data_IF_648490526815
#
_entry.id   IF_648490526815
#
_cell.length_a   1.000
_cell.length_b   1.000
_cell.length_c   1.000
_cell.angle_alpha   90.00
_cell.angle_beta   90.00
_cell.angle_gamma   90.00
#
_symmetry.space_group_name_H-M   'P 1'
#
loop_
_entity.id
_entity.type
_entity.pdbx_description
1 polymer ?
#
# COMPACT_ATOMS: atom_id res chain seq x y z
N UNK A 1 -48.04 11.53 1.98
CA UNK A 1 -47.48 11.22 1.91
C UNK A 1 -46.53 11.13 1.77
N UNK A 2 -45.99 10.67 1.72
CA UNK A 2 -45.15 10.69 1.12
C UNK A 2 -43.94 9.96 1.49
N UNK A 3 -43.52 9.26 1.49
CA UNK A 3 -43.23 8.63 2.12
C UNK A 3 -41.38 8.87 2.04
N UNK A 4 -40.89 9.04 1.57
CA UNK A 4 -39.74 9.35 1.75
C UNK A 4 -38.91 8.47 2.43
N UNK A 5 -38.67 8.03 1.84
CA UNK A 5 -37.40 7.80 1.98
C UNK A 5 -36.02 7.45 2.47
N UNK A 6 -36.00 6.81 2.99
CA UNK A 6 -34.94 6.57 3.70
C UNK A 6 -34.12 5.99 3.17
N UNK A 7 -34.40 6.14 2.01
CA UNK A 7 -32.78 5.57 1.17
C UNK A 7 -31.94 6.04 1.44
N UNK A 8 -32.42 7.00 2.02
CA UNK A 8 -30.73 7.61 1.97
C UNK A 8 -30.04 7.10 3.18
N UNK A 9 -30.33 6.59 4.13
CA UNK A 9 -29.34 5.84 4.91
C UNK A 9 -28.29 5.31 4.58
N UNK A 10 -28.48 4.91 3.02
CA UNK A 10 -26.65 4.76 2.86
C UNK A 10 -25.97 5.57 3.21
N UNK A 11 -25.37 4.72 4.05
CA UNK A 11 -24.62 5.88 5.01
C UNK A 11 -23.46 5.63 4.35
N UNK A 12 -23.13 7.08 3.66
CA UNK A 12 -22.25 7.23 3.21
C UNK A 12 -20.95 6.85 2.82
N UNK A 13 -20.38 6.06 4.14
CA UNK A 13 -19.08 5.47 4.04
C UNK A 13 -19.31 4.28 3.85
N UNK A 14 -20.88 3.27 2.95
CA UNK A 14 -20.07 2.08 2.64
C UNK A 14 -19.96 2.15 1.21
N UNK A 15 -20.36 3.52 0.66
CA UNK A 15 -19.96 3.91 -1.17
C UNK A 15 -18.35 4.13 -1.61
N UNK A 16 -17.84 4.66 -0.53
CA UNK A 16 -16.76 5.05 -0.61
C UNK A 16 -15.71 4.51 0.31
N UNK A 17 -15.87 3.36 0.89
CA UNK A 17 -14.79 2.36 1.49
C UNK A 17 -13.87 1.71 0.19
N UNK A 18 -12.63 1.47 0.27
CA UNK A 18 -11.62 0.46 -0.66
C UNK A 18 -10.98 -0.29 0.28
N UNK A 19 -10.90 -1.33 0.21
CA UNK A 19 -9.85 -2.45 0.72
C UNK A 19 -8.57 -2.66 -0.20
N UNK A 20 -7.30 -2.83 0.56
CA UNK A 20 -6.48 -2.48 -0.37
C UNK A 20 -4.96 -3.75 0.28
N UNK A 21 -4.95 -4.68 -0.75
CA UNK A 21 -3.60 -5.89 -0.31
C UNK A 21 -2.49 -5.58 -1.17
N UNK A 22 -1.26 -4.95 -0.60
CA UNK A 22 0.02 -4.59 -0.88
C UNK A 22 1.10 -5.52 -0.42
N UNK A 23 2.00 -5.66 -1.47
CA UNK A 23 3.13 -6.35 -1.42
C UNK A 23 4.41 -6.07 -2.21
N UNK A 24 5.60 -6.37 -1.51
CA UNK A 24 6.36 -5.87 -2.82
C UNK A 24 7.68 -6.87 -2.44
N UNK A 25 8.75 -7.08 -3.42
CA UNK A 25 9.64 -8.17 -3.29
C UNK A 25 11.15 -7.38 -3.68
N UNK A 26 12.04 -8.11 -3.47
CA UNK A 26 13.85 -7.54 -4.19
C UNK A 26 14.57 -8.77 -4.24
N UNK A 27 15.63 -8.73 -4.93
CA UNK A 27 16.50 -9.42 -5.10
C UNK A 27 17.23 -8.98 -4.21
N UNK A 28 17.78 -10.21 -3.20
CA UNK A 28 18.49 -9.76 -2.08
C UNK A 28 18.05 -8.07 -1.18
N UNK A 29 19.31 -7.78 -0.90
CA UNK A 29 19.46 -6.34 0.16
C UNK A 29 18.93 -5.41 -0.75
N UNK A 30 19.42 -5.38 -2.25
CA UNK A 30 18.90 -4.37 -3.25
C UNK A 30 19.51 -4.95 -4.83
N UNK A 31 18.33 -4.56 -5.74
CA UNK A 31 18.49 -5.36 -6.85
C UNK A 31 17.21 -5.14 -7.53
N UNK A 32 16.85 -6.20 -8.15
CA UNK A 32 15.41 -6.10 -9.31
C UNK A 32 14.61 -5.95 -8.05
N UNK A 33 13.20 -5.21 -8.24
CA UNK A 33 12.76 -5.40 -7.74
C UNK A 33 10.96 -5.28 -8.20
N UNK A 34 9.58 -5.56 -7.67
CA UNK A 34 8.57 -5.73 -8.01
C UNK A 34 7.27 -5.42 -6.75
N UNK A 35 6.32 -4.84 -7.60
CA UNK A 35 5.20 -4.60 -6.55
C UNK A 35 4.33 -4.95 -6.93
N UNK A 36 3.28 -5.27 -5.93
CA UNK A 36 1.84 -5.67 -6.30
C UNK A 36 0.86 -5.09 -5.63
N UNK A 37 -0.33 -4.45 -5.83
CA UNK A 37 -1.66 -4.76 -5.05
C UNK A 37 -2.56 -5.17 -5.74
N UNK A 38 -3.19 -5.45 -4.87
CA UNK A 38 -5.08 -5.53 -5.15
C UNK A 38 -6.19 -4.84 -4.51
N UNK A 39 -6.90 -3.98 -5.37
CA UNK A 39 -7.78 -2.92 -5.02
C UNK A 39 -8.99 -3.48 -4.90
N UNK A 40 -10.17 -3.49 -3.83
CA UNK A 40 -11.77 -3.86 -3.42
C UNK A 40 -12.40 -2.22 -3.43
N UNK A 41 -13.13 -2.41 -4.58
CA UNK A 41 -13.65 -0.69 -3.96
C UNK A 41 -14.93 -0.25 -5.42
N UNK A 42 -15.64 -0.27 -4.45
CA UNK A 42 -17.41 -0.11 -5.53
C UNK A 42 -17.81 -1.32 -5.96
N UNK A 43 -17.42 -2.58 -5.12
CA UNK A 43 -18.04 -3.50 -5.95
C UNK A 43 -17.25 -4.55 -6.98
N UNK A 44 -15.50 -4.02 -7.51
CA UNK A 44 -15.08 -4.27 -8.48
C UNK A 44 -13.81 -4.63 -7.81
N UNK A 45 -12.43 -5.15 -8.32
CA UNK A 45 -11.24 -5.54 -8.14
C UNK A 45 -10.50 -4.83 -9.13
N UNK A 46 -9.31 -4.16 -8.87
CA UNK A 46 -8.74 -3.96 -9.95
C UNK A 46 -7.07 -4.36 -9.08
N UNK A 47 -6.17 -5.17 -9.55
CA UNK A 47 -4.50 -5.43 -9.87
C UNK A 47 -4.04 -4.82 -10.08
N UNK A 48 -2.47 -4.09 -9.82
CA UNK A 48 -1.73 -3.71 -10.13
C UNK A 48 -0.36 -4.24 -9.77
N UNK A 49 0.59 -3.92 -10.82
CA UNK A 49 2.18 -4.42 -10.43
C UNK A 49 3.13 -3.37 -11.11
N UNK A 50 4.23 -3.32 -11.02
CA UNK A 50 4.93 -2.90 -11.23
C UNK A 50 6.65 -3.40 -10.67
N UNK A 51 7.62 -3.10 -11.21
CA UNK A 51 8.77 -3.03 -10.99
C UNK A 51 9.79 -2.44 -11.46
N UNK A 52 11.26 -2.45 -10.85
CA UNK A 52 12.59 -1.44 -10.95
C UNK A 52 13.67 -2.26 -10.74
N UNK A 53 14.72 -1.92 -11.54
CA UNK A 53 15.85 -2.63 -11.86
C UNK A 53 16.48 -2.57 -10.45
N UNK A 54 16.82 -1.40 -9.50
CA UNK A 54 17.78 -1.14 -9.20
C UNK A 54 16.27 -0.50 -7.16
N UNK A 55 16.02 -1.28 -6.28
CA UNK A 55 15.41 -1.26 -5.39
C UNK A 55 15.44 -2.03 -4.57
N UNK A 56 14.95 -1.70 -3.03
CA UNK A 56 14.94 -2.64 -2.11
C UNK A 56 13.53 -2.87 -1.74
N UNK A 57 13.23 -4.11 -0.78
CA UNK A 57 11.83 -5.19 -0.38
C UNK A 57 11.41 -3.70 0.34
N UNK A 58 11.71 -3.14 1.08
CA UNK A 58 10.96 -1.65 1.50
C UNK A 58 10.38 -0.53 0.57
N UNK A 59 11.38 -0.33 -0.59
CA UNK A 59 10.90 0.32 -1.50
C UNK A 59 9.53 0.08 -1.89
N UNK A 60 9.88 -1.21 -2.33
CA UNK A 60 8.68 -2.03 -3.21
C UNK A 60 7.56 -1.86 -1.94
N UNK A 61 7.30 -2.21 -1.07
CA UNK A 61 6.18 -2.07 -0.03
C UNK A 61 5.84 -1.18 -0.17
N UNK A 62 6.29 0.17 -0.16
CA UNK A 62 5.77 1.46 0.17
C UNK A 62 5.52 2.30 -1.23
N UNK A 63 5.98 1.51 -2.02
CA UNK A 63 5.64 1.93 -3.73
C UNK A 63 4.08 0.74 -3.96
N UNK A 64 4.07 -0.02 -3.48
CA UNK A 64 2.63 -0.59 -3.68
C UNK A 64 1.41 -0.13 -3.08
N UNK A 65 1.53 0.36 -1.65
CA UNK A 65 0.97 1.98 -1.14
C UNK A 65 0.39 2.66 -2.05
N UNK A 66 1.95 3.41 -2.36
CA UNK A 66 1.65 4.53 -3.11
C UNK A 66 0.56 4.28 -3.94
N UNK A 67 0.75 3.34 -5.11
CA UNK A 67 -0.23 3.10 -6.26
C UNK A 67 -0.72 3.18 -6.03
N UNK A 68 -1.70 2.06 -4.92
CA UNK A 68 -3.16 1.76 -4.63
C UNK A 68 -3.78 2.64 -4.58
N UNK A 69 -3.06 3.78 -3.41
CA UNK A 69 -3.60 5.21 -2.76
C UNK A 69 -4.09 6.04 -3.70
N UNK A 70 -3.18 6.14 -5.14
CA UNK A 70 -3.13 6.97 -6.12
C UNK A 70 -4.42 6.65 -7.21
N UNK A 71 -4.44 5.32 -7.10
CA UNK A 71 -5.40 5.06 -8.35
C UNK A 71 -7.07 4.90 -7.78
N UNK A 72 -7.07 4.28 -6.63
CA UNK A 72 -8.24 4.87 -5.95
C UNK A 72 -8.97 6.49 -6.08
N UNK A 73 -9.63 6.11 -6.74
CA UNK A 73 -10.68 8.25 -6.52
C UNK A 73 -10.45 8.63 -5.25
N UNK A 74 -10.04 9.64 -5.42
CA UNK A 74 -9.93 10.87 -3.82
C UNK A 74 -11.40 10.38 -2.70
N UNK A 75 -10.95 10.97 -2.11
CA UNK A 75 -12.34 11.49 -1.18
C UNK A 75 -12.62 9.56 -0.48
N UNK A 76 -11.79 8.61 -0.22
CA UNK A 76 -12.47 7.24 0.00
C UNK A 76 -11.79 7.13 1.46
N UNK A 77 -12.70 6.38 2.10
CA UNK A 77 -12.03 5.77 3.22
C UNK A 77 -11.24 4.48 3.10
N UNK A 78 -10.28 4.57 2.82
CA UNK A 78 -8.94 3.06 2.36
C UNK A 78 -8.54 2.36 3.81
N UNK A 79 -8.94 0.89 3.81
CA UNK A 79 -7.93 0.65 4.42
C UNK A 79 -6.75 -0.23 4.01
N UNK A 80 -5.83 -0.40 3.88
CA UNK A 80 -4.51 -1.05 3.79
C UNK A 80 -3.88 -1.80 4.63
N UNK A 81 -3.99 -3.13 3.86
CA UNK A 81 -3.41 -4.51 4.39
C UNK A 81 -2.23 -5.08 3.99
N UNK A 82 -0.78 -4.70 4.94
CA UNK A 82 0.58 -4.89 4.44
C UNK A 82 1.15 -6.53 5.42
N UNK A 83 2.10 -7.12 4.90
CA UNK A 83 2.87 -7.81 6.35
C UNK A 83 3.78 -7.23 6.74
N UNK A 84 4.32 -5.51 5.82
CA UNK A 84 5.84 -5.12 5.79
C UNK A 84 5.17 -4.67 7.30
N UNK A 85 6.06 -4.49 8.59
CA UNK A 85 6.20 -4.34 9.69
C UNK A 85 6.82 -2.56 9.95
N UNK A 86 7.73 -2.29 9.34
CA UNK A 86 8.37 -1.15 9.57
C UNK A 86 6.90 0.24 8.43
N UNK A 87 6.58 -0.42 7.34
CA UNK A 87 5.41 0.37 6.90
C UNK A 87 4.52 0.40 7.68
N UNK A 88 3.54 -0.34 8.00
CA UNK A 88 2.38 -0.17 8.89
C UNK A 88 2.83 0.47 10.43
N UNK A 89 3.81 0.14 11.20
CA UNK A 89 4.12 1.01 12.03
C UNK A 89 4.49 2.48 11.84
N UNK A 90 5.34 2.73 10.67
CA UNK A 90 5.35 4.01 10.53
C UNK A 90 4.27 5.04 10.18
N UNK A 91 3.35 4.98 9.91
CA UNK A 91 1.96 4.92 9.32
C UNK A 91 1.23 5.45 10.38
N UNK A 92 0.69 3.70 10.93
CA UNK A 92 -0.02 4.09 12.57
C UNK A 92 0.42 4.80 13.54
N UNK A 93 1.90 4.89 13.73
CA UNK A 93 2.36 5.42 14.91
C UNK A 93 2.90 6.79 14.48
N UNK A 94 3.08 7.26 13.27
CA UNK A 94 2.67 8.69 12.98
C UNK A 94 4.63 9.34 13.32
N UNK A 95 5.75 7.97 12.38
CA UNK A 95 6.89 8.66 12.45
C UNK A 95 7.11 9.59 11.79
N UNK A 96 6.59 10.01 10.76
CA UNK A 96 6.94 10.73 9.42
C UNK A 96 6.95 12.37 10.27
N UNK A 97 5.99 12.41 11.21
CA UNK A 97 5.54 13.73 11.50
C UNK A 97 6.82 14.33 12.41
N UNK A 98 8.20 13.65 13.49
CA UNK A 98 8.79 13.93 14.11
C UNK A 98 9.85 14.44 12.32
N UNK A 99 9.67 13.68 11.41
CA UNK A 99 11.06 13.56 10.67
C UNK A 99 10.33 14.69 9.53
N UNK A 100 9.22 15.21 9.24
CA UNK A 100 9.00 16.65 8.92
C UNK A 100 9.22 17.63 10.10
N UNK A 101 9.27 17.83 10.89
CA UNK A 101 9.80 18.64 11.86
C UNK A 101 10.94 18.54 12.06
N UNK A 102 12.16 18.11 12.20
CA UNK A 102 13.59 17.82 11.97
C UNK A 102 14.26 18.01 10.77
N UNK A 103 13.46 18.18 9.84
CA UNK A 103 13.96 18.29 8.21
C UNK A 103 14.48 16.58 8.17
N UNK A 104 13.62 15.29 8.38
CA UNK A 104 14.03 14.15 8.14
C UNK A 104 15.27 13.70 8.33
N UNK A 105 15.47 13.96 9.41
CA UNK A 105 16.74 12.92 10.05
C UNK A 105 16.07 11.94 11.24
N UNK A 106 16.80 10.75 10.94
CA UNK A 106 16.65 9.40 11.96
C UNK A 106 16.57 10.32 13.58
N UNK A 107 16.97 9.00 14.17
CA UNK A 107 16.76 9.11 15.64
C UNK A 107 19.05 9.37 15.72
N UNK A 108 19.28 8.70 14.46
CA UNK A 108 21.00 9.05 14.93
C UNK A 108 21.68 10.43 14.11
N UNK A 109 20.65 11.34 14.00
CA UNK A 109 20.69 12.45 13.13
C UNK A 109 21.13 12.30 11.82
N UNK A 110 21.03 10.69 11.15
CA UNK A 110 21.31 11.00 9.73
C UNK A 110 20.16 10.80 8.57
N UNK A 111 20.10 11.13 7.35
CA UNK A 111 18.83 11.51 6.74
C UNK A 111 18.44 10.14 6.65
N UNK A 112 16.53 10.40 6.79
CA UNK A 112 15.53 9.06 6.78
C UNK A 112 15.99 8.69 5.62
N UNK A 113 16.15 7.43 4.97
CA UNK A 113 16.03 6.47 4.26
C UNK A 113 14.67 6.49 3.30
N UNK A 114 15.01 6.69 1.82
CA UNK A 114 13.59 6.78 1.48
C UNK A 114 12.72 7.32 1.30
N UNK A 115 13.10 9.25 1.97
CA UNK A 115 12.03 10.46 1.66
C UNK A 115 11.46 10.59 0.95
N UNK A 116 11.80 9.82 -0.47
CA UNK A 116 11.14 10.45 -1.96
C UNK A 116 10.00 9.62 -1.49
N UNK A 117 9.62 8.05 -1.23
CA UNK A 117 8.84 7.60 -1.14
C UNK A 117 7.38 8.11 0.08
N UNK A 118 8.40 8.17 0.92
CA UNK A 118 7.58 8.90 1.87
C UNK A 118 6.83 10.04 2.06
N UNK A 119 7.40 10.93 1.48
CA UNK A 119 6.70 11.86 0.48
C UNK A 119 5.28 11.93 0.13
N UNK A 120 5.98 11.14 -0.96
CA UNK A 120 4.83 10.95 -2.29
C UNK A 120 3.62 10.28 -1.53
N UNK A 121 3.65 8.98 -0.16
CA UNK A 121 3.00 8.19 0.56
C UNK A 121 2.00 9.45 1.15
N UNK A 122 2.45 10.16 1.87
CA UNK A 122 1.91 11.27 2.21
C UNK A 122 0.95 12.38 1.83
N UNK A 123 1.12 12.47 0.40
CA UNK A 123 0.37 12.96 -0.24
C UNK A 123 -0.62 12.00 -0.98
N UNK A 124 -0.38 10.70 -1.21
CA UNK A 124 -1.36 9.98 -1.27
C UNK A 124 -2.41 9.63 -0.27
N UNK A 125 -1.91 9.58 0.95
CA UNK A 125 -3.08 9.83 1.93
C UNK A 125 -3.59 10.70 1.73
N UNK A 126 -3.10 11.91 1.34
CA UNK A 126 -4.03 13.21 1.84
C UNK A 126 -5.17 13.29 0.66
N UNK A 127 -5.15 12.62 -0.03
CA UNK A 127 -6.32 12.58 -1.18
C UNK A 127 -7.72 11.92 -0.64
N UNK A 128 -7.11 11.23 0.56
CA UNK A 128 -8.57 10.41 0.88
C UNK A 128 -8.92 10.75 2.58
N UNK A 129 -10.59 10.58 2.56
CA UNK A 129 -10.80 11.17 3.74
C UNK A 129 -10.08 10.42 5.01
N UNK A 130 -10.09 9.41 4.94
CA UNK A 130 -9.09 8.67 5.66
C UNK A 130 -8.27 7.19 5.54
N UNK A 131 -7.13 6.85 5.71
CA UNK A 131 -6.56 5.67 5.37
C UNK A 131 -5.94 4.99 6.35
N UNK A 132 -6.40 3.57 7.12
CA UNK A 132 -6.56 3.29 7.56
C UNK A 132 -5.27 1.59 7.54
N UNK A 133 -4.44 1.60 8.56
CA UNK A 133 -2.95 0.72 8.18
C UNK A 133 -3.06 -0.48 8.91
N UNK A 134 -3.11 -1.66 8.20
CA UNK A 134 -3.63 -3.29 9.18
C UNK A 134 -2.66 -3.79 8.72
N UNK A 135 -2.10 -4.44 9.99
CA UNK A 135 -0.89 -5.73 9.56
C UNK A 135 -1.82 -6.99 9.16
N UNK A 136 -0.75 -7.86 8.12
CA UNK A 136 -1.17 -8.85 7.92
C UNK A 136 -0.78 -10.00 8.09
N UNK A 137 -0.30 -11.53 8.66
CA UNK A 137 0.55 -12.38 8.77
C UNK A 137 0.74 -12.68 6.61
N UNK A 138 1.97 -12.32 6.83
CA UNK A 138 2.54 -13.02 5.29
C UNK A 138 2.67 -15.10 5.30
N UNK A 139 2.18 -15.27 4.60
CA UNK A 139 2.18 -16.85 4.80
C UNK A 139 1.53 -17.70 5.53
N UNK A 140 0.31 -16.98 5.48
CA UNK A 140 -0.31 -17.49 7.17
C UNK A 140 -1.13 -18.68 6.56
N UNK A 141 -1.41 -19.83 7.77
CA UNK A 141 -1.93 -20.80 6.69
C UNK A 141 -3.59 -20.75 7.21
N UNK A 142 -4.38 -19.93 8.13
CA UNK A 142 -5.46 -19.45 8.27
C UNK A 142 -6.20 -19.19 6.60
N UNK A 143 -7.36 -20.14 6.37
CA UNK A 143 -8.15 -19.42 4.93
C UNK A 143 -8.90 -17.58 5.24
N UNK A 144 -9.35 -17.44 4.07
CA UNK A 144 -10.59 -16.66 4.35
C UNK A 144 -9.62 -15.16 3.53
N UNK A 145 -10.88 -13.58 3.33
CA UNK A 145 -10.25 -13.05 2.11
C UNK A 145 -8.58 -12.56 2.43
N UNK A 146 -8.35 -12.43 3.80
CA UNK A 146 -6.99 -11.64 3.88
C UNK A 146 -5.84 -12.45 3.41
N UNK A 147 -6.26 -13.73 3.40
CA UNK A 147 -5.12 -14.76 3.07
C UNK A 147 -5.29 -14.23 1.69
N UNK A 148 -6.16 -14.45 1.12
CA UNK A 148 -6.47 -14.04 -0.90
C UNK A 148 -5.93 -13.48 -1.03
N UNK A 149 -6.34 -11.99 -0.40
CA UNK A 149 -5.59 -10.73 -1.07
C UNK A 149 -4.13 -10.43 -0.65
N UNK A 150 -3.71 -11.36 0.17
CA UNK A 150 -2.44 -11.34 0.49
C UNK A 150 -1.25 -11.80 -0.18
N UNK A 151 -2.05 -13.52 -0.95
CA UNK A 151 -1.30 -14.33 -1.74
C UNK A 151 -1.21 -13.71 -3.11
N UNK A 152 -2.37 -12.93 -3.09
CA UNK A 152 -2.46 -12.48 -4.76
C UNK A 152 -1.36 -11.38 -4.94
N UNK A 153 -1.49 -10.36 -3.73
CA UNK A 153 -0.16 -9.12 -3.71
C UNK A 153 0.76 -9.82 -3.81
N UNK A 154 1.29 -10.46 -2.92
CA UNK A 154 2.78 -11.30 -3.25
C UNK A 154 3.16 -11.94 -4.90
N UNK A 155 1.69 -12.70 -5.25
CA UNK A 155 1.81 -13.01 -6.53
C UNK A 155 2.59 -11.82 -7.45
N UNK A 156 1.86 -11.00 -7.63
CA UNK A 156 2.03 -9.87 -8.29
C UNK A 156 3.50 -8.90 -8.29
N UNK A 157 3.72 -9.13 -7.34
CA UNK A 157 5.22 -8.31 -6.68
C UNK A 157 6.04 -9.24 -7.33
N UNK A 158 6.26 -10.65 -6.86
CA UNK A 158 7.20 -11.64 -7.64
C UNK A 158 6.98 -11.73 -8.55
N UNK A 159 6.17 -11.47 -9.28
CA UNK A 159 6.11 -12.10 -10.99
C UNK A 159 6.78 -10.71 -11.66
N UNK A 160 6.43 -9.24 -11.14
CA UNK A 160 6.88 -8.29 -11.74
C UNK A 160 8.38 -8.17 -11.24
N UNK A 161 9.00 -9.01 -10.65
CA UNK A 161 9.94 -8.77 -9.79
C UNK A 161 10.86 -9.79 -10.92
N UNK A 162 10.54 -10.80 -11.97
CA UNK A 162 10.74 -11.75 -12.27
C UNK A 162 10.97 -11.15 -13.82
N UNK A 163 9.89 -10.10 -13.88
CA UNK A 163 9.97 -9.76 -15.26
C UNK A 163 11.56 -9.02 -15.72
N UNK A 164 11.51 -7.97 -14.62
CA UNK A 164 12.92 -6.92 -14.21
C UNK A 164 13.60 -7.72 -14.39
N UNK A 165 14.33 -8.90 -13.69
CA UNK A 165 15.14 -9.64 -13.71
C UNK A 165 15.67 -10.10 -14.97
N UNK A 166 14.48 -10.65 -15.93
CA UNK A 166 15.00 -11.13 -16.81
C UNK A 166 15.22 -10.37 -18.22
N UNK A 167 14.74 -9.15 -17.46
CA UNK A 167 14.88 -7.94 -19.01
C UNK A 167 16.74 -7.91 -18.49
N UNK A 168 17.09 -7.73 -17.40
CA UNK A 168 18.76 -7.52 -17.11
C UNK A 168 19.24 -8.70 -17.96
N UNK A 169 19.33 -9.81 -17.36
CA UNK A 169 20.08 -10.61 -18.55
C UNK A 169 20.11 -10.85 -19.90
N UNK A 170 19.14 -10.10 -20.95
CA UNK A 170 18.97 -10.10 -21.96
C UNK A 170 19.81 -8.36 -21.81
#
# INVERSE_FOLDING_TARGET
MSGKGGSEELTPFSEQEAYVYTDGASTGSRGPGGYGAVIFCDGKTEEISGGEHDTTNLRMEITAACVALETIEKDHSVTVYADASYLVNCMRRGWYRKWRENGWLNHRQAPVANRDLWERLLKATQRHQEVRWRKVKGHSKSAGVHKSGNDRADELAVTAKKRVDTKEAQ
#
